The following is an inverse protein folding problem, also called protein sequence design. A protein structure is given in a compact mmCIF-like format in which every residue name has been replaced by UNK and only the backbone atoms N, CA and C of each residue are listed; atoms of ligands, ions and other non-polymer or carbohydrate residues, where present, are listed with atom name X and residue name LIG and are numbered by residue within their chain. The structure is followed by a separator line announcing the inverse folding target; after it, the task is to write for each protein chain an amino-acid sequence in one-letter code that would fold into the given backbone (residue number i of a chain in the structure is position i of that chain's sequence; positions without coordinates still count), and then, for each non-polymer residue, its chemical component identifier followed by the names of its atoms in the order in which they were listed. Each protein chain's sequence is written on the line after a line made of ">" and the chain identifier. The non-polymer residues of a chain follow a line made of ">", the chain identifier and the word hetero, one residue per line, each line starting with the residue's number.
data_IF_832199801149
#
_entry.id   IF_832199801149
#
_cell.length_a   1.000
_cell.length_b   1.000
_cell.length_c   1.000
_cell.angle_alpha   90.00
_cell.angle_beta   90.00
_cell.angle_gamma   90.00
#
_symmetry.space_group_name_H-M   'P 1'
#
loop_
_entity.id
_entity.type
_entity.pdbx_description
1 polymer ?
#
# COMPACT_ATOMS: atom_id res chain seq x y z
N UNK A 1 -14.94 -5.10 -0.53
CA UNK A 1 -14.06 -6.10 -0.01
C UNK A 1 -14.67 -5.79 1.73
N UNK A 2 -14.85 -7.31 2.07
CA UNK A 2 -16.16 -7.68 2.99
C UNK A 2 -16.41 -6.72 3.83
N UNK A 3 -15.45 -6.37 4.82
CA UNK A 3 -15.74 -5.66 6.16
C UNK A 3 -15.12 -3.74 6.58
N UNK A 4 -14.51 -3.69 5.09
CA UNK A 4 -13.82 -2.43 5.33
C UNK A 4 -12.63 -2.21 6.62
N UNK A 5 -12.60 -3.61 7.12
CA UNK A 5 -11.63 -3.59 8.93
C UNK A 5 -10.54 -3.49 8.37
N UNK A 6 -9.92 -2.11 8.96
CA UNK A 6 -8.36 -1.35 8.96
C UNK A 6 -7.49 -2.80 9.02
N UNK A 7 -6.57 -3.02 8.25
CA UNK A 7 -5.31 -3.81 8.66
C UNK A 7 -4.40 -3.27 9.58
N UNK A 8 -3.54 -4.01 10.72
CA UNK A 8 -3.40 -3.74 11.76
C UNK A 8 -1.50 -3.42 11.41
N UNK A 9 -0.70 -2.87 12.00
CA UNK A 9 0.20 -2.75 11.95
C UNK A 9 1.21 -3.21 11.46
N UNK A 10 1.11 -4.56 12.22
CA UNK A 10 2.29 -5.73 11.45
C UNK A 10 1.79 -6.23 10.26
N UNK A 11 0.51 -6.50 9.76
CA UNK A 11 0.65 -6.95 8.88
C UNK A 11 0.78 -6.01 7.31
N UNK A 12 0.57 -4.93 7.51
CA UNK A 12 1.05 -3.84 6.71
C UNK A 12 2.37 -3.35 6.24
N UNK A 13 3.45 -3.68 7.19
CA UNK A 13 4.86 -3.99 7.54
C UNK A 13 5.11 -5.27 6.36
N UNK A 14 4.81 -6.07 6.75
CA UNK A 14 4.84 -7.49 5.68
C UNK A 14 4.40 -7.64 4.55
N UNK A 15 3.40 -6.37 4.00
CA UNK A 15 3.25 -6.58 2.88
C UNK A 15 4.38 -5.65 2.55
N UNK A 16 4.66 -4.41 2.70
CA UNK A 16 5.80 -3.40 2.63
C UNK A 16 6.99 -4.08 2.18
N UNK A 17 7.76 -4.94 3.07
CA UNK A 17 8.81 -6.05 3.21
C UNK A 17 8.41 -7.23 1.83
N UNK A 18 7.45 -7.40 1.99
CA UNK A 18 7.18 -8.72 0.50
C UNK A 18 7.11 -8.25 -0.79
N UNK A 19 7.04 -7.14 -1.10
CA UNK A 19 6.56 -6.06 -2.08
C UNK A 19 8.16 -5.65 -2.76
N UNK A 20 9.40 -5.24 -1.76
CA UNK A 20 10.23 -4.62 -1.62
C UNK A 20 11.57 -5.37 -2.90
N UNK A 21 11.27 -6.74 -2.79
CA UNK A 21 12.49 -7.31 -4.10
C UNK A 21 11.72 -6.81 -5.52
N UNK A 22 10.77 -6.60 -5.32
CA UNK A 22 10.07 -6.78 -6.86
C UNK A 22 10.25 -4.58 -7.52
N UNK A 23 10.61 -5.08 -9.21
CA UNK A 23 10.93 -3.52 -9.60
C UNK A 23 9.39 -3.40 -10.05
N UNK A 24 8.90 -2.39 -9.97
CA UNK A 24 7.54 -1.84 -10.32
C UNK A 24 7.28 -0.79 -10.71
N UNK A 25 7.14 0.19 -11.69
CA UNK A 25 6.89 2.01 -12.00
C UNK A 25 5.64 1.58 -12.08
N UNK A 26 4.08 0.92 -11.99
CA UNK A 26 3.39 0.92 -12.18
C UNK A 26 2.07 -0.26 -10.95
N UNK A 27 0.69 0.08 -10.90
CA UNK A 27 0.01 -0.20 -10.04
C UNK A 27 -1.44 -0.26 -11.02
N UNK A 28 -2.31 -1.33 -11.08
CA UNK A 28 -3.42 -1.22 -12.00
C UNK A 28 -4.39 -1.92 -10.79
N UNK A 29 -5.13 -0.69 -10.53
CA UNK A 29 -6.57 -0.60 -9.37
C UNK A 29 -7.53 -1.98 -9.89
N UNK A 30 -8.85 -2.30 -9.44
CA UNK A 30 -9.62 -3.39 -9.20
C UNK A 30 -10.60 -2.33 -9.43
N UNK A 31 -10.32 -1.10 -9.44
CA UNK A 31 -11.35 -0.24 -9.75
C UNK A 31 -11.36 0.79 -10.90
N UNK A 32 -12.46 1.83 -11.51
CA UNK A 32 -12.26 2.89 -12.35
C UNK A 32 -11.24 3.96 -11.45
N UNK A 33 -10.56 4.26 -12.44
CA UNK A 33 -9.38 5.84 -11.70
C UNK A 33 -8.99 5.40 -10.58
N UNK A 34 -8.16 4.15 -10.35
CA UNK A 34 -7.00 3.62 -9.37
C UNK A 34 -6.18 3.35 -9.63
N UNK A 35 -5.32 3.86 -10.83
CA UNK A 35 -4.04 3.35 -11.24
C UNK A 35 -3.11 4.28 -11.32
N UNK A 36 -1.98 3.93 -10.41
CA UNK A 36 -1.30 4.67 -10.28
C UNK A 36 -0.07 4.53 -11.56
N UNK A 37 0.17 4.77 -12.39
CA UNK A 37 1.20 5.01 -13.82
C UNK A 37 2.62 5.17 -13.75
N UNK A 38 3.28 5.63 -12.94
CA UNK A 38 4.48 6.22 -12.69
C UNK A 38 4.90 5.87 -10.93
N UNK A 39 5.87 6.38 -10.65
CA UNK A 39 6.50 5.86 -9.08
C UNK A 39 5.93 4.83 -8.16
N UNK A 40 5.56 3.93 -8.49
CA UNK A 40 4.40 3.32 -7.76
C UNK A 40 5.02 2.95 -6.51
N UNK A 41 6.24 2.25 -6.32
CA UNK A 41 6.91 1.74 -4.94
C UNK A 41 6.86 2.64 -3.72
N UNK A 42 7.26 3.69 -4.54
CA UNK A 42 7.41 5.24 -3.62
C UNK A 42 6.05 5.45 -3.04
N UNK A 43 4.90 5.42 -3.98
CA UNK A 43 3.40 5.85 -3.81
C UNK A 43 3.19 4.71 -2.70
N UNK A 44 3.36 3.24 -2.41
CA UNK A 44 2.95 2.52 -1.81
C UNK A 44 4.00 2.46 -0.31
N UNK A 45 5.22 3.02 -0.45
CA UNK A 45 5.99 3.07 0.39
C UNK A 45 5.05 4.51 1.58
N UNK A 46 5.34 5.90 1.05
CA UNK A 46 4.21 6.70 1.68
C UNK A 46 2.97 6.89 2.10
N UNK A 47 2.38 5.79 1.46
CA UNK A 47 0.79 5.28 1.61
C UNK A 47 0.85 4.29 3.00
N UNK A 48 2.21 3.31 2.81
CA UNK A 48 1.78 2.90 4.08
C UNK A 48 2.40 3.66 5.31
N UNK A 49 3.75 4.31 5.66
CA UNK A 49 3.99 5.47 6.25
C UNK A 49 2.88 6.07 6.95
N UNK A 50 2.02 6.59 6.13
CA UNK A 50 0.89 7.85 6.50
C UNK A 50 0.05 6.94 7.41
N UNK A 51 -0.51 5.76 6.42
CA UNK A 51 -1.42 4.75 7.62
C UNK A 51 -0.83 4.38 8.93
N UNK A 52 0.07 3.99 9.16
CA UNK A 52 1.11 3.69 10.20
C UNK A 52 0.64 4.89 11.15
N UNK A 53 1.57 5.61 10.78
CA UNK A 53 1.20 7.00 11.50
C UNK A 53 -0.26 7.05 11.95
N UNK A 54 -0.86 7.05 11.15
CA UNK A 54 -2.48 7.14 11.55
C UNK A 54 -3.15 6.24 12.70
N UNK A 55 -2.70 5.03 12.58
CA UNK A 55 -3.14 3.54 13.34
C UNK A 55 -2.41 3.40 14.66
N UNK A 56 -1.53 4.24 15.19
CA UNK A 56 -0.76 4.42 16.50
C UNK A 56 -1.03 4.96 17.69
N UNK A 57 -2.04 5.57 17.08
CA UNK A 57 -2.64 5.71 18.46
C UNK A 57 -2.99 4.56 20.01
#
# INVERSE_FOLDING_TARGET
>A
YPNLIPLGPTAIRRIVERIEPFSFDQIYGGWWQANVLSNAKAAVARSAERYLRAIRA
#
